data_IF_159628396178
#
_entry.id   IF_159628396178
#
_cell.length_a   1.000
_cell.length_b   1.000
_cell.length_c   1.000
_cell.angle_alpha   90.00
_cell.angle_beta   90.00
_cell.angle_gamma   90.00
#
_symmetry.space_group_name_H-M   'P 1'
#
loop_
_entity.id
_entity.type
_entity.pdbx_description
1 polymer ?
2 polymer ?
3 water ?
#
# COMPACT_ATOMS: atom_id res chain seq x y z
N UNK A 1 6.98 20.22 15.56
CA UNK A 1 6.31 19.16 16.33
C UNK A 1 5.08 18.68 15.61
N UNK A 2 4.52 17.61 16.12
CA UNK A 2 3.34 17.02 15.54
C UNK A 2 3.70 15.76 14.81
N UNK A 3 2.75 14.84 14.76
CA UNK A 3 3.00 13.61 14.06
C UNK A 3 1.70 13.18 13.40
N UNK A 4 1.72 13.09 12.07
CA UNK A 4 0.51 12.80 11.30
C UNK A 4 0.82 11.73 10.27
N UNK A 5 -0.19 10.95 9.93
CA UNK A 5 -0.04 10.05 8.78
C UNK A 5 0.03 10.93 7.54
N UNK A 6 1.18 10.94 6.91
CA UNK A 6 1.51 11.86 5.82
C UNK A 6 1.83 11.09 4.56
N UNK A 7 1.18 11.44 3.46
CA UNK A 7 1.46 10.89 2.15
C UNK A 7 2.49 11.72 1.42
N UNK A 8 3.09 11.16 0.42
CA UNK A 8 3.96 11.94 -0.45
C UNK A 8 3.12 12.82 -1.36
N UNK A 9 3.64 13.99 -1.75
CA UNK A 9 2.94 14.83 -2.71
C UNK A 9 2.67 14.01 -3.97
N UNK A 10 1.46 14.14 -4.48
CA UNK A 10 0.98 13.19 -5.49
C UNK A 10 1.11 13.73 -6.92
N UNK A 11 1.59 14.94 -7.13
CA UNK A 11 1.56 15.52 -8.46
C UNK A 11 2.27 14.70 -9.53
N UNK A 12 3.47 14.18 -9.22
CA UNK A 12 4.18 13.37 -10.20
C UNK A 12 3.37 12.17 -10.66
N UNK A 13 2.55 11.59 -9.77
CA UNK A 13 1.73 10.44 -10.15
C UNK A 13 0.45 10.90 -10.84
N UNK A 14 -0.14 12.01 -10.39
CA UNK A 14 -1.33 12.54 -11.04
C UNK A 14 -1.12 12.70 -12.54
N UNK A 15 0.06 13.15 -12.95
CA UNK A 15 0.30 13.35 -14.36
C UNK A 15 0.39 12.08 -15.18
N UNK A 16 0.27 10.93 -14.52
CA UNK A 16 0.46 9.65 -15.18
C UNK A 16 -0.86 8.89 -15.25
N UNK A 17 -1.92 9.36 -14.59
CA UNK A 17 -3.18 8.61 -14.50
C UNK A 17 -4.03 8.86 -15.72
N UNK A 18 -4.56 7.76 -16.28
CA UNK A 18 -5.45 7.78 -17.44
C UNK A 18 -6.66 6.88 -17.17
N UNK A 19 -7.68 7.01 -18.00
CA UNK A 19 -8.84 6.13 -17.96
C UNK A 19 -8.70 5.09 -19.07
N UNK A 20 -8.95 3.81 -18.74
CA UNK A 20 -8.95 2.74 -19.74
C UNK A 20 -10.34 2.14 -19.76
N UNK A 21 -10.92 2.04 -20.96
CA UNK A 21 -12.25 1.46 -21.15
C UNK A 21 -12.14 0.33 -22.15
N UNK A 22 -12.72 -0.81 -21.80
CA UNK A 22 -12.87 -1.94 -22.71
C UNK A 22 -14.34 -2.35 -22.63
N UNK A 23 -15.12 -2.06 -23.67
CA UNK A 23 -16.54 -2.33 -23.61
C UNK A 23 -17.20 -1.43 -22.61
N UNK A 24 -17.94 -2.01 -21.68
CA UNK A 24 -18.55 -1.23 -20.60
C UNK A 24 -17.76 -1.26 -19.32
N UNK A 25 -16.58 -1.89 -19.30
CA UNK A 25 -15.74 -1.91 -18.13
C UNK A 25 -14.74 -0.76 -18.19
N UNK A 26 -14.68 0.02 -17.12
CA UNK A 26 -13.78 1.16 -17.04
C UNK A 26 -12.93 1.07 -15.79
N UNK A 27 -11.67 1.45 -15.89
CA UNK A 27 -10.80 1.51 -14.71
C UNK A 27 -9.65 2.47 -15.00
N UNK A 28 -8.68 2.52 -14.09
CA UNK A 28 -7.58 3.44 -14.22
C UNK A 28 -6.38 2.74 -14.80
N UNK A 29 -5.58 3.50 -15.54
CA UNK A 29 -4.26 3.04 -15.95
C UNK A 29 -3.18 4.04 -15.62
N UNK A 30 -1.94 3.56 -15.71
CA UNK A 30 -0.74 4.33 -15.40
C UNK A 30 0.09 4.49 -16.67
N UNK A 31 0.26 5.74 -17.14
CA UNK A 31 0.87 6.02 -18.44
C UNK A 31 2.30 6.49 -18.20
N UNK A 32 3.29 5.66 -18.54
CA UNK A 32 4.69 6.00 -18.37
C UNK A 32 5.36 5.78 -19.72
N UNK A 33 6.08 6.78 -20.22
CA UNK A 33 6.64 6.70 -21.58
C UNK A 33 5.50 6.35 -22.54
N UNK A 34 5.67 5.37 -23.44
CA UNK A 34 4.62 5.03 -24.40
C UNK A 34 3.83 3.78 -24.02
N UNK A 35 3.71 3.49 -22.71
CA UNK A 35 2.97 2.32 -22.23
C UNK A 35 1.98 2.74 -21.16
N UNK A 36 0.79 2.16 -21.23
CA UNK A 36 -0.24 2.28 -20.21
C UNK A 36 -0.37 0.93 -19.54
N UNK A 37 -0.16 0.89 -18.22
CA UNK A 37 -0.27 -0.32 -17.39
C UNK A 37 -1.64 -0.29 -16.71
N UNK A 38 -2.38 -1.39 -16.76
CA UNK A 38 -3.66 -1.44 -16.06
C UNK A 38 -3.97 -2.86 -15.64
N UNK A 39 -4.90 -3.06 -14.73
CA UNK A 39 -5.31 -4.42 -14.36
C UNK A 39 -5.93 -5.15 -15.56
N UNK A 40 -5.55 -6.41 -15.73
CA UNK A 40 -6.14 -7.18 -16.80
C UNK A 40 -7.65 -7.38 -16.63
N UNK A 41 -8.19 -7.14 -15.42
CA UNK A 41 -9.63 -7.20 -15.19
C UNK A 41 -10.42 -6.28 -16.14
N UNK A 42 -9.77 -5.32 -16.79
CA UNK A 42 -10.48 -4.45 -17.72
C UNK A 42 -11.12 -5.23 -18.85
N UNK A 43 -10.61 -6.43 -19.18
CA UNK A 43 -11.16 -7.19 -20.30
C UNK A 43 -12.31 -8.09 -19.93
N UNK A 44 -12.70 -8.14 -18.67
CA UNK A 44 -13.81 -8.98 -18.27
C UNK A 44 -15.11 -8.21 -18.26
N UNK A 45 -16.19 -8.92 -18.55
CA UNK A 45 -17.54 -8.45 -18.30
C UNK A 45 -17.95 -8.99 -16.95
N UNK A 46 -19.12 -8.54 -16.48
CA UNK A 46 -19.64 -9.00 -15.20
C UNK A 46 -19.61 -10.52 -15.07
N UNK A 47 -20.12 -11.24 -16.07
CA UNK A 47 -20.15 -12.69 -16.00
C UNK A 47 -18.78 -13.34 -16.20
N UNK A 48 -17.85 -12.69 -16.89
CA UNK A 48 -16.51 -13.27 -16.99
C UNK A 48 -15.85 -13.41 -15.63
N UNK A 49 -16.31 -12.66 -14.62
CA UNK A 49 -15.52 -12.41 -13.43
C UNK A 49 -15.51 -13.54 -12.40
N UNK A 50 -16.44 -14.51 -12.48
CA UNK A 50 -16.38 -15.63 -11.53
C UNK A 50 -15.21 -16.56 -11.82
N UNK A 51 -14.95 -16.82 -13.09
CA UNK A 51 -13.91 -17.75 -13.50
C UNK A 51 -13.29 -17.32 -14.82
N UNK A 52 -12.68 -16.13 -14.92
CA UNK A 52 -12.19 -15.67 -16.22
C UNK A 52 -10.97 -16.46 -16.67
N UNK A 53 -10.93 -16.85 -17.96
CA UNK A 53 -9.70 -17.37 -18.53
C UNK A 53 -9.09 -16.19 -19.30
N UNK A 54 -8.12 -15.52 -18.67
CA UNK A 54 -7.71 -14.22 -19.21
C UNK A 54 -6.98 -14.37 -20.52
N UNK A 55 -6.26 -15.48 -20.72
CA UNK A 55 -5.57 -15.67 -21.99
C UNK A 55 -6.59 -15.79 -23.13
N UNK A 56 -7.69 -16.49 -22.88
CA UNK A 56 -8.76 -16.59 -23.87
C UNK A 56 -9.40 -15.23 -24.13
N UNK A 57 -9.77 -14.53 -23.05
CA UNK A 57 -10.39 -13.24 -23.21
C UNK A 57 -9.51 -12.30 -24.00
N UNK A 58 -8.19 -12.35 -23.77
CA UNK A 58 -7.28 -11.39 -24.40
C UNK A 58 -7.07 -11.70 -25.88
N UNK A 59 -6.98 -12.98 -26.24
CA UNK A 59 -6.75 -13.32 -27.64
C UNK A 59 -7.93 -12.90 -28.50
N UNK A 60 -9.10 -12.70 -27.89
CA UNK A 60 -10.30 -12.28 -28.59
C UNK A 60 -10.43 -10.77 -28.69
N UNK A 61 -9.44 -10.03 -28.22
CA UNK A 61 -9.40 -8.58 -28.25
C UNK A 61 -8.39 -8.13 -29.30
N UNK A 62 -8.58 -6.92 -29.83
CA UNK A 62 -7.56 -6.22 -30.59
C UNK A 62 -7.34 -4.83 -30.01
N UNK A 63 -6.33 -4.13 -30.54
CA UNK A 63 -5.96 -2.81 -30.01
C UNK A 63 -7.16 -1.86 -29.95
N UNK A 64 -8.01 -1.89 -30.98
CA UNK A 64 -9.15 -0.99 -31.05
C UNK A 64 -10.19 -1.25 -29.97
N UNK A 65 -10.12 -2.37 -29.25
CA UNK A 65 -11.07 -2.62 -28.18
C UNK A 65 -10.73 -1.87 -26.90
N UNK A 66 -9.57 -1.22 -26.85
CA UNK A 66 -9.12 -0.47 -25.68
C UNK A 66 -9.16 1.02 -25.98
N UNK A 67 -9.93 1.77 -25.21
CA UNK A 67 -10.04 3.21 -25.37
C UNK A 67 -9.33 3.81 -24.17
N UNK A 68 -8.30 4.61 -24.43
CA UNK A 68 -7.47 5.20 -23.39
C UNK A 68 -7.61 6.71 -23.48
N UNK A 69 -8.00 7.34 -22.38
CA UNK A 69 -8.25 8.77 -22.35
C UNK A 69 -7.39 9.42 -21.28
N UNK A 70 -6.63 10.44 -21.67
CA UNK A 70 -5.74 11.19 -20.79
C UNK A 70 -6.29 12.61 -20.80
N UNK A 71 -7.14 12.91 -19.83
CA UNK A 71 -7.84 14.18 -19.87
C UNK A 71 -8.74 14.21 -21.08
N UNK A 72 -8.62 15.25 -21.90
CA UNK A 72 -9.43 15.37 -23.10
C UNK A 72 -8.68 14.92 -24.35
N UNK A 73 -7.70 14.03 -24.19
CA UNK A 73 -6.90 13.52 -25.30
C UNK A 73 -7.07 12.02 -25.32
N UNK A 74 -7.56 11.48 -26.43
CA UNK A 74 -7.61 10.04 -26.59
C UNK A 74 -6.26 9.55 -27.10
N UNK A 75 -5.73 8.51 -26.47
CA UNK A 75 -4.46 7.90 -26.89
C UNK A 75 -4.75 6.64 -27.69
N UNK A 76 -4.13 6.56 -28.87
CA UNK A 76 -4.32 5.40 -29.72
C UNK A 76 -3.47 4.24 -29.23
N UNK A 77 -4.11 3.10 -28.97
CA UNK A 77 -3.40 1.88 -28.59
C UNK A 77 -2.87 1.21 -29.86
N UNK A 78 -1.57 0.92 -29.88
CA UNK A 78 -0.91 0.33 -31.05
C UNK A 78 -0.32 -1.03 -30.74
N UNK A 79 -0.49 -1.52 -29.54
CA UNK A 79 -0.06 -2.86 -29.17
C UNK A 79 -0.59 -3.19 -27.80
N UNK A 80 -0.65 -4.48 -27.52
CA UNK A 80 -1.10 -4.90 -26.20
C UNK A 80 -0.46 -6.22 -25.85
N UNK A 81 -0.27 -6.42 -24.55
CA UNK A 81 0.28 -7.68 -24.06
C UNK A 81 -0.12 -7.85 -22.61
N UNK A 82 -0.10 -9.07 -22.15
CA UNK A 82 -0.39 -9.40 -20.76
C UNK A 82 0.89 -9.77 -20.05
N UNK A 83 1.10 -9.20 -18.87
CA UNK A 83 2.20 -9.62 -18.01
C UNK A 83 1.59 -9.92 -16.65
N UNK A 84 1.45 -11.21 -16.33
CA UNK A 84 0.85 -11.65 -15.07
C UNK A 84 -0.54 -11.03 -14.99
N UNK A 85 -0.87 -10.27 -13.93
CA UNK A 85 -2.21 -9.72 -13.79
C UNK A 85 -2.34 -8.30 -14.29
N UNK A 86 -1.35 -7.77 -15.02
CA UNK A 86 -1.48 -6.45 -15.63
C UNK A 86 -1.44 -6.57 -17.15
N UNK A 87 -2.06 -5.61 -17.80
CA UNK A 87 -1.91 -5.41 -19.23
C UNK A 87 -0.97 -4.25 -19.50
N UNK A 88 -0.20 -4.37 -20.57
CA UNK A 88 0.65 -3.30 -21.09
C UNK A 88 0.06 -2.90 -22.44
N UNK A 89 -0.46 -1.70 -22.50
CA UNK A 89 -1.05 -1.17 -23.73
C UNK A 89 -0.05 -0.17 -24.31
N UNK A 90 0.58 -0.54 -25.42
CA UNK A 90 1.50 0.39 -26.06
C UNK A 90 0.67 1.44 -26.78
N UNK A 91 0.98 2.73 -26.55
CA UNK A 91 0.26 3.82 -27.16
C UNK A 91 1.19 4.60 -28.10
N UNK A 92 0.59 5.43 -28.94
CA UNK A 92 1.38 6.10 -29.98
C UNK A 92 2.08 7.35 -29.50
N UNK A 93 1.95 7.68 -28.22
CA UNK A 93 2.42 8.96 -27.68
C UNK A 93 3.09 8.68 -26.34
N UNK A 94 4.31 9.18 -26.17
CA UNK A 94 4.99 9.09 -24.89
C UNK A 94 4.46 10.16 -23.96
N UNK A 95 4.23 9.78 -22.71
CA UNK A 95 3.69 10.75 -21.73
C UNK A 95 4.73 11.82 -21.47
N UNK A 96 4.49 13.07 -21.83
CA UNK A 96 5.50 14.12 -21.57
C UNK A 96 5.72 14.39 -20.10
N UNK A 97 4.81 13.96 -19.23
CA UNK A 97 4.93 14.15 -17.80
C UNK A 97 5.52 12.95 -17.07
N UNK A 98 6.08 11.97 -17.79
CA UNK A 98 6.64 10.79 -17.12
C UNK A 98 7.74 11.22 -16.15
N UNK A 99 7.65 10.87 -14.87
CA UNK A 99 8.74 11.18 -13.92
C UNK A 99 9.81 10.12 -14.05
N UNK A 100 10.96 10.37 -13.43
CA UNK A 100 11.89 9.28 -13.19
C UNK A 100 11.18 8.27 -12.30
N UNK A 101 11.28 6.98 -12.65
CA UNK A 101 10.50 6.02 -11.88
C UNK A 101 11.19 4.66 -11.84
N UNK A 102 10.74 3.87 -10.86
CA UNK A 102 11.13 2.46 -10.74
C UNK A 102 9.89 1.66 -10.39
N UNK A 103 9.89 0.36 -10.73
CA UNK A 103 8.88 -0.57 -10.22
C UNK A 103 9.57 -1.43 -9.16
N UNK A 104 9.12 -1.28 -7.91
CA UNK A 104 9.72 -1.96 -6.76
C UNK A 104 8.60 -2.80 -6.16
N UNK A 105 8.95 -3.94 -5.58
CA UNK A 105 7.98 -4.64 -4.76
C UNK A 105 8.33 -4.42 -3.30
N UNK A 106 7.32 -4.10 -2.50
CA UNK A 106 7.57 -3.85 -1.08
C UNK A 106 7.36 -5.07 -0.21
N UNK A 107 7.89 -5.00 1.02
CA UNK A 107 7.74 -6.00 2.04
C UNK A 107 6.56 -5.67 2.95
N UNK A 108 5.95 -6.68 3.55
CA UNK A 108 5.03 -6.45 4.67
C UNK A 108 5.73 -5.63 5.74
N UNK A 109 4.99 -4.66 6.30
CA UNK A 109 5.51 -3.74 7.29
C UNK A 109 5.94 -2.41 6.71
N UNK A 110 6.11 -2.33 5.39
CA UNK A 110 6.51 -1.08 4.74
C UNK A 110 5.27 -0.27 4.35
N UNK A 111 5.43 1.05 4.30
CA UNK A 111 4.34 1.95 3.95
C UNK A 111 4.51 2.52 2.54
N UNK A 112 3.42 3.09 2.03
CA UNK A 112 3.42 3.76 0.74
C UNK A 112 2.20 4.66 0.68
N UNK A 113 2.22 5.57 -0.28
CA UNK A 113 1.11 6.49 -0.51
C UNK A 113 0.22 5.93 -1.61
N UNK A 114 -1.09 6.01 -1.42
CA UNK A 114 -2.07 5.58 -2.42
C UNK A 114 -2.71 6.83 -3.01
N UNK A 115 -2.72 6.93 -4.35
CA UNK A 115 -3.51 7.92 -5.06
C UNK A 115 -4.77 7.25 -5.56
N UNK A 116 -5.84 7.38 -4.81
CA UNK A 116 -7.14 6.83 -5.23
C UNK A 116 -7.66 7.60 -6.43
N UNK A 117 -8.10 6.88 -7.47
CA UNK A 117 -8.58 7.51 -8.69
C UNK A 117 -9.83 6.81 -9.16
N UNK A 118 -10.65 7.58 -9.87
CA UNK A 118 -11.89 7.13 -10.51
C UNK A 118 -11.95 7.71 -11.90
N UNK A 119 -12.23 6.87 -12.90
CA UNK A 119 -12.38 7.36 -14.29
C UNK A 119 -11.14 8.11 -14.75
N UNK A 120 -9.96 7.65 -14.32
CA UNK A 120 -8.70 8.28 -14.64
C UNK A 120 -8.41 9.57 -13.88
N UNK A 121 -9.29 9.97 -12.96
CA UNK A 121 -9.17 11.27 -12.28
C UNK A 121 -8.80 11.06 -10.83
N UNK A 122 -7.67 11.60 -10.38
CA UNK A 122 -7.30 11.45 -8.97
C UNK A 122 -8.32 12.08 -8.04
N UNK A 123 -8.66 11.36 -6.96
CA UNK A 123 -9.61 11.85 -5.99
C UNK A 123 -9.07 12.09 -4.58
N UNK A 124 -8.08 11.33 -4.14
CA UNK A 124 -7.57 11.49 -2.79
C UNK A 124 -6.24 10.81 -2.65
N UNK A 125 -5.50 11.18 -1.60
CA UNK A 125 -4.21 10.56 -1.32
C UNK A 125 -4.12 10.24 0.16
N UNK A 126 -3.58 9.07 0.47
CA UNK A 126 -3.45 8.64 1.86
C UNK A 126 -2.33 7.61 1.96
N UNK A 127 -1.86 7.39 3.19
CA UNK A 127 -0.83 6.38 3.43
C UNK A 127 -1.44 5.03 3.82
N UNK A 128 -0.75 3.97 3.38
CA UNK A 128 -1.14 2.59 3.69
C UNK A 128 0.11 1.87 4.13
N UNK A 129 -0.02 0.85 4.99
CA UNK A 129 1.05 -0.15 5.17
C UNK A 129 0.66 -1.48 4.53
N UNK A 130 1.66 -2.19 4.04
CA UNK A 130 1.42 -3.55 3.56
C UNK A 130 1.35 -4.42 4.83
N UNK A 131 0.21 -5.08 5.08
CA UNK A 131 0.10 -5.85 6.32
C UNK A 131 0.94 -7.13 6.22
N UNK A 132 1.29 -7.74 7.36
CA UNK A 132 1.91 -9.08 7.33
C UNK A 132 1.14 -10.07 6.51
N UNK A 133 -0.19 -9.94 6.40
CA UNK A 133 -0.95 -10.92 5.61
C UNK A 133 -1.14 -10.47 4.15
N UNK A 134 -0.40 -9.46 3.72
CA UNK A 134 -0.34 -9.00 2.33
C UNK A 134 -1.61 -8.31 1.86
N UNK A 135 -2.46 -7.88 2.78
CA UNK A 135 -3.55 -6.98 2.43
C UNK A 135 -3.18 -5.56 2.82
N UNK A 136 -3.99 -4.61 2.35
CA UNK A 136 -3.86 -3.22 2.80
C UNK A 136 -5.23 -2.76 3.27
N UNK A 137 -5.24 -1.87 4.25
CA UNK A 137 -6.49 -1.31 4.78
C UNK A 137 -6.65 0.04 4.09
N UNK A 138 -7.25 0.00 2.91
CA UNK A 138 -7.39 1.21 2.13
C UNK A 138 -8.79 1.78 2.17
N UNK A 139 -9.08 2.65 1.22
CA UNK A 139 -10.41 3.22 1.08
C UNK A 139 -10.64 3.28 -0.44
N UNK A 140 -11.45 2.36 -0.95
CA UNK A 140 -11.57 2.17 -2.39
C UNK A 140 -13.01 1.78 -2.69
N UNK A 141 -13.57 2.38 -3.74
CA UNK A 141 -14.93 2.12 -4.20
C UNK A 141 -14.84 1.52 -5.60
N UNK A 142 -15.99 1.06 -6.12
CA UNK A 142 -15.98 0.62 -7.51
C UNK A 142 -15.52 1.74 -8.42
N UNK A 143 -14.67 1.38 -9.37
CA UNK A 143 -14.01 2.33 -10.24
C UNK A 143 -12.57 2.63 -9.86
N UNK A 144 -12.15 2.23 -8.65
CA UNK A 144 -10.81 2.51 -8.16
C UNK A 144 -9.76 1.54 -8.70
N UNK A 145 -10.17 0.45 -9.32
CA UNK A 145 -9.21 -0.55 -9.75
C UNK A 145 -8.20 0.13 -10.67
N UNK A 146 -6.93 -0.17 -10.50
CA UNK A 146 -5.87 0.46 -11.28
C UNK A 146 -5.23 1.67 -10.60
N UNK A 147 -5.79 2.13 -9.46
CA UNK A 147 -5.13 3.16 -8.67
C UNK A 147 -3.80 2.61 -8.17
N UNK A 148 -2.83 3.49 -7.99
CA UNK A 148 -1.48 3.03 -7.66
C UNK A 148 -1.00 3.53 -6.30
N UNK A 149 -0.06 2.75 -5.74
CA UNK A 149 0.67 3.10 -4.55
C UNK A 149 2.14 3.32 -4.87
N UNK A 150 2.79 4.21 -4.11
CA UNK A 150 4.12 4.61 -4.48
C UNK A 150 4.82 5.26 -3.29
N UNK A 151 6.14 5.31 -3.40
CA UNK A 151 6.95 6.17 -2.54
C UNK A 151 7.81 7.09 -3.41
N UNK A 152 8.30 8.22 -2.86
CA UNK A 152 9.16 9.09 -3.63
C UNK A 152 10.50 9.18 -2.93
N UNK A 153 11.58 9.16 -3.70
CA UNK A 153 12.93 9.34 -3.17
C UNK A 153 13.65 10.23 -4.18
N UNK A 154 14.01 11.46 -3.79
CA UNK A 154 14.77 12.35 -4.65
C UNK A 154 14.17 12.44 -6.06
N UNK A 155 12.89 12.80 -6.10
CA UNK A 155 12.15 12.95 -7.36
C UNK A 155 12.04 11.70 -8.24
N UNK A 156 12.47 10.53 -7.74
CA UNK A 156 12.20 9.25 -8.40
C UNK A 156 11.01 8.61 -7.72
N UNK A 157 10.00 8.27 -8.52
CA UNK A 157 8.78 7.65 -8.01
C UNK A 157 8.98 6.14 -8.06
N UNK A 158 8.91 5.49 -6.90
CA UNK A 158 9.03 4.03 -6.88
C UNK A 158 7.60 3.50 -6.73
N UNK A 159 7.05 2.99 -7.83
CA UNK A 159 5.70 2.43 -7.81
C UNK A 159 5.76 1.04 -7.23
N UNK A 160 4.90 0.76 -6.26
CA UNK A 160 4.90 -0.52 -5.58
C UNK A 160 3.58 -1.25 -5.56
N UNK A 161 2.47 -0.63 -5.93
CA UNK A 161 1.18 -1.28 -5.78
C UNK A 161 0.23 -0.80 -6.87
N UNK A 162 -0.55 -1.74 -7.42
CA UNK A 162 -1.69 -1.41 -8.26
C UNK A 162 -2.91 -2.10 -7.69
N UNK A 163 -3.98 -1.35 -7.48
CA UNK A 163 -5.13 -1.88 -6.80
C UNK A 163 -5.98 -2.76 -7.70
N UNK A 164 -6.44 -3.90 -7.18
CA UNK A 164 -7.36 -4.77 -7.91
C UNK A 164 -8.68 -5.01 -7.20
N UNK A 165 -8.69 -5.40 -5.94
CA UNK A 165 -9.94 -5.92 -5.42
C UNK A 165 -10.13 -5.65 -3.95
N UNK A 166 -11.39 -5.86 -3.53
CA UNK A 166 -11.73 -5.77 -2.13
C UNK A 166 -12.17 -7.14 -1.64
N UNK A 167 -11.60 -7.59 -0.52
CA UNK A 167 -11.95 -8.88 0.05
C UNK A 167 -13.18 -8.77 0.93
N UNK A 168 -13.82 -9.89 1.23
CA UNK A 168 -15.05 -9.83 2.04
C UNK A 168 -14.94 -9.11 3.37
N UNK A 169 -13.76 -9.09 4.01
CA UNK A 169 -13.57 -8.38 5.27
C UNK A 169 -13.43 -6.87 5.08
N UNK A 170 -13.45 -6.39 3.84
CA UNK A 170 -13.33 -4.96 3.61
C UNK A 170 -11.91 -4.46 3.44
N UNK A 171 -10.92 -5.34 3.50
CA UNK A 171 -9.55 -4.99 3.20
C UNK A 171 -9.27 -5.19 1.71
N UNK A 172 -8.11 -4.79 1.25
CA UNK A 172 -7.83 -4.61 -0.17
C UNK A 172 -6.62 -5.44 -0.59
N UNK A 173 -6.65 -5.86 -1.86
CA UNK A 173 -5.56 -6.67 -2.40
C UNK A 173 -5.21 -6.20 -3.79
N UNK A 174 -3.93 -6.31 -4.13
CA UNK A 174 -3.48 -5.88 -5.43
C UNK A 174 -2.13 -6.46 -5.74
N UNK A 175 -1.51 -5.90 -6.78
CA UNK A 175 -0.28 -6.45 -7.33
C UNK A 175 0.86 -5.44 -7.25
N UNK A 176 2.06 -5.91 -7.50
CA UNK A 176 3.13 -5.00 -7.89
C UNK A 176 2.91 -4.53 -9.33
N UNK A 177 3.79 -3.67 -9.84
CA UNK A 177 3.55 -3.15 -11.17
C UNK A 177 4.02 -4.09 -12.27
N UNK A 178 4.62 -5.22 -11.90
CA UNK A 178 4.80 -6.34 -12.80
C UNK A 178 3.60 -7.26 -12.86
N UNK A 179 2.56 -6.97 -12.11
CA UNK A 179 1.33 -7.71 -12.17
C UNK A 179 1.30 -8.93 -11.26
N UNK A 180 2.22 -9.05 -10.31
CA UNK A 180 2.26 -10.18 -9.38
C UNK A 180 1.58 -9.81 -8.08
N UNK A 181 0.56 -10.58 -7.69
CA UNK A 181 -0.21 -10.26 -6.49
C UNK A 181 0.67 -10.27 -5.26
N UNK A 182 0.37 -9.33 -4.36
CA UNK A 182 0.83 -9.45 -3.00
C UNK A 182 -0.08 -10.43 -2.30
N UNK A 183 0.48 -11.56 -1.83
CA UNK A 183 -0.32 -12.47 -1.05
C UNK A 183 -1.03 -13.50 -1.91
N UNK A 184 -1.75 -14.39 -1.26
CA UNK A 184 -2.31 -15.57 -1.93
C UNK A 184 -3.69 -15.26 -2.49
N UNK A 185 -3.76 -14.24 -3.35
CA UNK A 185 -5.01 -13.74 -3.92
C UNK A 185 -4.95 -13.79 -5.44
N UNK A 186 -6.12 -13.83 -6.06
CA UNK A 186 -6.26 -13.97 -7.50
C UNK A 186 -7.34 -13.00 -7.97
N UNK A 187 -7.22 -12.55 -9.23
CA UNK A 187 -8.14 -11.54 -9.78
C UNK A 187 -9.41 -12.18 -10.34
N UNK A 188 -10.23 -12.66 -9.42
CA UNK A 188 -11.51 -13.25 -9.76
C UNK A 188 -12.46 -13.11 -8.58
N UNK A 189 -13.76 -13.09 -8.88
CA UNK A 189 -14.79 -12.83 -7.89
C UNK A 189 -15.26 -14.15 -7.27
N UNK A 190 -14.39 -14.67 -6.41
CA UNK A 190 -14.57 -15.88 -5.64
C UNK A 190 -14.34 -15.56 -4.17
N UNK A 191 -14.74 -16.50 -3.32
CA UNK A 191 -14.47 -16.40 -1.91
C UNK A 191 -12.96 -16.49 -1.70
N UNK A 192 -12.39 -15.44 -1.19
CA UNK A 192 -10.99 -15.45 -0.84
C UNK A 192 -10.89 -14.77 0.51
N UNK A 193 -9.98 -15.28 1.33
CA UNK A 193 -9.75 -14.70 2.65
C UNK A 193 -8.25 -14.63 2.91
N UNK A 194 -7.84 -13.56 3.59
CA UNK A 194 -6.43 -13.41 3.94
C UNK A 194 -6.08 -14.26 5.15
N UNK A 195 -4.81 -14.61 5.27
CA UNK A 195 -4.35 -15.22 6.50
C UNK A 195 -4.58 -14.31 7.69
N UNK A 196 -4.55 -14.91 8.87
CA UNK A 196 -4.59 -14.10 10.08
C UNK A 196 -3.46 -13.09 10.07
N UNK A 197 -3.75 -11.89 10.53
CA UNK A 197 -2.78 -10.80 10.52
C UNK A 197 -2.10 -10.71 11.88
N UNK A 198 -0.99 -9.97 11.90
CA UNK A 198 -0.21 -9.76 13.11
C UNK A 198 0.18 -8.29 13.15
N UNK A 199 0.63 -7.84 14.33
CA UNK A 199 0.99 -6.43 14.52
C UNK A 199 2.47 -6.24 14.25
N UNK A 200 2.80 -5.15 13.56
CA UNK A 200 4.18 -4.88 13.11
C UNK A 200 5.00 -4.25 14.25
N UNK A 201 5.70 -5.08 15.02
CA UNK A 201 6.32 -4.66 16.28
C UNK A 201 7.30 -3.52 16.08
N UNK A 202 8.17 -3.63 15.08
CA UNK A 202 9.19 -2.58 14.91
C UNK A 202 8.54 -1.24 14.65
N UNK A 203 7.40 -1.23 13.97
CA UNK A 203 6.72 0.04 13.67
C UNK A 203 6.07 0.60 14.94
N UNK A 204 5.52 -0.26 15.81
CA UNK A 204 4.99 0.22 17.08
C UNK A 204 6.09 0.90 17.86
N UNK A 205 7.28 0.27 17.92
CA UNK A 205 8.39 0.88 18.66
C UNK A 205 8.79 2.21 18.04
N UNK A 206 8.82 2.28 16.70
CA UNK A 206 9.14 3.53 16.04
C UNK A 206 8.16 4.63 16.43
N UNK A 207 6.88 4.29 16.48
CA UNK A 207 5.87 5.26 16.84
C UNK A 207 5.98 5.69 18.31
N UNK A 208 6.36 4.76 19.21
CA UNK A 208 6.63 5.16 20.60
C UNK A 208 7.79 6.13 20.67
N UNK A 209 8.82 5.95 19.83
CA UNK A 209 9.88 6.97 19.79
C UNK A 209 9.37 8.29 19.23
N UNK A 210 8.52 8.27 18.19
CA UNK A 210 7.89 9.52 17.73
C UNK A 210 7.16 10.18 18.85
N UNK A 211 6.49 9.41 19.70
CA UNK A 211 5.72 10.00 20.79
C UNK A 211 6.65 10.68 21.77
N UNK A 212 7.78 10.04 22.12
CA UNK A 212 8.72 10.63 23.06
C UNK A 212 9.26 11.92 22.47
N UNK A 213 9.64 11.89 21.18
CA UNK A 213 10.17 13.08 20.50
C UNK A 213 9.16 14.22 20.58
N UNK A 214 7.88 13.88 20.57
CA UNK A 214 6.77 14.82 20.66
C UNK A 214 6.28 15.13 22.07
N UNK A 215 6.98 14.65 23.10
CA UNK A 215 6.66 15.00 24.47
C UNK A 215 5.69 14.10 25.20
N UNK A 216 5.26 12.98 24.59
CA UNK A 216 4.44 12.00 25.30
C UNK A 216 5.41 11.00 25.92
N UNK A 217 5.52 10.99 27.24
CA UNK A 217 6.48 10.14 27.96
C UNK A 217 5.86 9.29 29.05
N UNK A 218 4.54 9.34 29.24
CA UNK A 218 3.93 8.73 30.42
C UNK A 218 4.14 7.22 30.48
N UNK A 219 4.34 6.59 29.32
CA UNK A 219 4.46 5.14 29.21
C UNK A 219 5.88 4.65 29.45
N UNK A 220 6.84 5.57 29.67
CA UNK A 220 8.20 5.15 29.94
C UNK A 220 8.34 4.61 31.37
N UNK A 221 9.34 3.75 31.55
CA UNK A 221 9.63 3.19 32.85
C UNK A 221 11.13 3.03 32.98
N UNK A 222 11.59 2.90 34.24
CA UNK A 222 13.00 2.64 34.51
C UNK A 222 13.40 1.18 34.29
N UNK A 223 12.49 0.36 33.77
CA UNK A 223 12.70 -1.06 33.53
C UNK A 223 13.40 -1.29 32.20
N UNK A 224 13.98 -2.49 32.07
CA UNK A 224 14.47 -2.98 30.79
C UNK A 224 14.14 -4.46 30.67
N UNK A 225 14.44 -5.02 29.50
CA UNK A 225 14.16 -6.42 29.18
C UNK A 225 15.23 -6.92 28.21
N UNK A 226 15.29 -8.24 28.07
CA UNK A 226 16.09 -8.84 27.01
C UNK A 226 15.24 -9.01 25.75
N UNK A 227 15.92 -9.12 24.60
CA UNK A 227 15.22 -9.38 23.35
C UNK A 227 14.44 -10.68 23.42
N UNK A 228 15.07 -11.72 23.95
CA UNK A 228 14.41 -13.01 24.07
C UNK A 228 13.15 -12.89 24.94
N UNK A 229 13.28 -12.26 26.10
CA UNK A 229 12.14 -12.14 27.01
C UNK A 229 11.06 -11.26 26.40
N UNK A 230 11.45 -10.24 25.64
CA UNK A 230 10.45 -9.43 24.96
C UNK A 230 9.65 -10.24 23.95
N UNK A 231 10.34 -11.06 23.13
CA UNK A 231 9.63 -11.80 22.08
C UNK A 231 8.71 -12.86 22.66
N UNK A 232 9.06 -13.42 23.82
CA UNK A 232 8.13 -14.31 24.51
C UNK A 232 6.82 -13.60 24.79
N UNK A 233 6.87 -12.32 25.19
CA UNK A 233 5.65 -11.54 25.41
C UNK A 233 4.98 -11.19 24.10
N UNK A 234 5.76 -10.74 23.11
CA UNK A 234 5.18 -10.32 21.83
C UNK A 234 4.38 -11.44 21.18
N UNK A 235 4.89 -12.66 21.25
CA UNK A 235 4.19 -13.79 20.63
C UNK A 235 2.81 -13.97 21.24
N UNK A 236 2.69 -13.80 22.57
CA UNK A 236 1.41 -14.00 23.22
C UNK A 236 0.36 -13.00 22.75
N UNK A 237 0.78 -11.80 22.34
CA UNK A 237 -0.12 -10.74 21.91
C UNK A 237 -0.23 -10.63 20.40
N UNK A 238 0.29 -11.61 19.66
CA UNK A 238 0.14 -11.65 18.21
C UNK A 238 0.94 -10.51 17.55
N UNK A 239 2.11 -10.20 18.12
CA UNK A 239 3.06 -9.27 17.54
C UNK A 239 4.14 -10.07 16.82
N UNK A 240 4.66 -9.50 15.74
CA UNK A 240 5.77 -10.13 15.04
C UNK A 240 7.01 -10.15 15.94
N UNK A 241 7.84 -11.18 15.82
CA UNK A 241 9.11 -11.17 16.56
C UNK A 241 9.97 -9.98 16.17
N UNK A 242 10.74 -9.50 17.13
CA UNK A 242 11.56 -8.32 16.91
C UNK A 242 12.97 -8.91 16.73
N UNK A 243 13.62 -8.55 15.63
CA UNK A 243 14.94 -9.09 15.34
C UNK A 243 16.04 -8.11 15.74
N UNK A 244 17.28 -8.62 15.76
CA UNK A 244 18.41 -7.73 15.96
C UNK A 244 18.49 -6.66 14.86
N UNK A 245 18.08 -7.00 13.63
CA UNK A 245 18.10 -5.99 12.59
C UNK A 245 17.11 -4.87 12.89
N UNK A 246 15.93 -5.23 13.40
CA UNK A 246 14.99 -4.21 13.82
C UNK A 246 15.60 -3.31 14.89
N UNK A 247 16.28 -3.92 15.86
CA UNK A 247 16.96 -3.15 16.88
C UNK A 247 17.95 -2.18 16.26
N UNK A 248 18.74 -2.66 15.30
CA UNK A 248 19.71 -1.80 14.63
C UNK A 248 19.01 -0.66 13.89
N UNK A 249 17.92 -0.95 13.20
CA UNK A 249 17.22 0.08 12.43
C UNK A 249 16.69 1.17 13.35
N UNK A 250 16.32 0.80 14.58
CA UNK A 250 15.85 1.77 15.56
C UNK A 250 16.98 2.55 16.22
N UNK A 251 18.23 2.23 15.90
CA UNK A 251 19.39 2.90 16.48
C UNK A 251 19.30 4.41 16.50
N UNK A 252 19.07 5.03 15.33
CA UNK A 252 19.05 6.51 15.30
C UNK A 252 18.00 7.13 16.19
N UNK A 253 16.79 6.57 16.24
CA UNK A 253 15.75 7.06 17.14
C UNK A 253 16.13 6.87 18.59
N UNK A 254 16.74 5.73 18.93
CA UNK A 254 17.23 5.50 20.27
C UNK A 254 18.29 6.53 20.65
N UNK A 255 19.19 6.83 19.72
CA UNK A 255 20.24 7.82 19.99
C UNK A 255 19.64 9.20 20.20
N UNK A 256 18.65 9.57 19.38
CA UNK A 256 18.06 10.89 19.47
C UNK A 256 17.37 11.10 20.82
N UNK A 257 16.68 10.07 21.31
CA UNK A 257 15.91 10.18 22.55
C UNK A 257 16.65 9.77 23.80
N UNK A 258 17.78 9.06 23.68
CA UNK A 258 18.43 8.54 24.86
C UNK A 258 17.75 7.35 25.48
N UNK A 259 16.81 6.71 24.79
CA UNK A 259 16.08 5.58 25.33
C UNK A 259 16.55 4.34 24.56
N UNK A 260 17.21 3.42 25.26
CA UNK A 260 17.70 2.20 24.64
C UNK A 260 16.53 1.42 24.05
N UNK A 261 16.77 0.76 22.92
CA UNK A 261 15.70 0.01 22.26
C UNK A 261 15.09 -1.01 23.22
N UNK A 262 15.93 -1.75 23.95
CA UNK A 262 15.38 -2.72 24.90
C UNK A 262 14.62 -2.06 26.05
N UNK A 263 14.93 -0.80 26.38
CA UNK A 263 14.11 -0.11 27.36
C UNK A 263 12.74 0.22 26.76
N UNK A 264 12.70 0.66 25.52
CA UNK A 264 11.41 0.92 24.92
C UNK A 264 10.62 -0.38 24.80
N UNK A 265 11.30 -1.51 24.57
CA UNK A 265 10.62 -2.80 24.55
C UNK A 265 9.96 -3.11 25.90
N UNK A 266 10.64 -2.79 27.00
CA UNK A 266 10.05 -2.95 28.32
C UNK A 266 8.79 -2.10 28.46
N UNK A 267 8.80 -0.87 27.92
CA UNK A 267 7.61 -0.04 27.92
C UNK A 267 6.48 -0.68 27.14
N UNK A 268 6.80 -1.19 25.95
CA UNK A 268 5.78 -1.85 25.14
C UNK A 268 5.24 -3.10 25.84
N UNK A 269 6.11 -3.89 26.46
CA UNK A 269 5.65 -5.03 27.23
C UNK A 269 4.60 -4.60 28.26
N UNK A 270 4.89 -3.50 28.99
CA UNK A 270 3.94 -3.06 30.00
C UNK A 270 2.63 -2.58 29.38
N UNK A 271 2.72 -1.89 28.24
CA UNK A 271 1.51 -1.43 27.57
C UNK A 271 0.66 -2.60 27.08
N UNK A 272 1.31 -3.66 26.60
CA UNK A 272 0.55 -4.84 26.16
C UNK A 272 -0.13 -5.50 27.34
N UNK A 273 0.56 -5.58 28.48
CA UNK A 273 0.04 -6.32 29.62
C UNK A 273 -0.98 -5.53 30.41
N UNK A 274 -0.95 -4.19 30.34
CA UNK A 274 -1.77 -3.34 31.19
C UNK A 274 -2.78 -2.51 30.41
N UNK A 275 -2.61 -2.36 29.10
CA UNK A 275 -3.42 -1.41 28.37
C UNK A 275 -2.98 0.01 28.69
N UNK A 276 -3.80 0.96 28.25
CA UNK A 276 -3.42 2.35 28.40
C UNK A 276 -4.04 3.04 29.60
N UNK A 277 -5.05 2.41 30.23
CA UNK A 277 -5.66 2.93 31.44
C UNK A 277 -6.19 4.35 31.23
N UNK A 278 -6.81 4.57 30.06
CA UNK A 278 -7.50 5.81 29.78
C UNK A 278 -6.68 6.88 29.08
N UNK A 279 -5.40 6.66 28.86
CA UNK A 279 -4.52 7.67 28.30
C UNK A 279 -4.35 7.47 26.79
N UNK A 280 -3.78 8.46 26.14
CA UNK A 280 -3.52 8.39 24.71
C UNK A 280 -2.03 8.62 24.45
N UNK A 281 -1.60 8.20 23.28
CA UNK A 281 -0.25 8.39 22.79
C UNK A 281 -0.40 8.97 21.39
N UNK A 282 0.14 10.16 21.16
CA UNK A 282 0.03 10.80 19.85
C UNK A 282 -1.39 10.79 19.32
N UNK A 283 -2.34 11.09 20.19
CA UNK A 283 -3.74 11.20 19.78
C UNK A 283 -4.45 9.89 19.53
N UNK A 284 -3.87 8.77 19.94
CA UNK A 284 -4.47 7.45 19.68
C UNK A 284 -4.62 6.70 21.01
N UNK A 285 -5.72 5.96 21.15
CA UNK A 285 -5.90 5.09 22.31
C UNK A 285 -5.53 3.63 22.01
N UNK A 286 -4.86 3.38 20.89
CA UNK A 286 -4.37 2.06 20.50
C UNK A 286 -2.91 2.20 20.10
N UNK A 287 -2.22 1.06 20.07
CA UNK A 287 -0.82 1.07 19.65
C UNK A 287 -0.77 1.03 18.12
N UNK A 288 -0.17 2.04 17.52
CA UNK A 288 -0.19 2.21 16.06
C UNK A 288 1.01 1.55 15.43
N UNK A 289 0.75 0.75 14.35
CA UNK A 289 1.84 -0.01 13.76
C UNK A 289 2.05 0.30 12.28
N UNK A 290 1.49 1.41 11.77
CA UNK A 290 1.62 1.71 10.36
C UNK A 290 2.58 2.86 10.06
N UNK A 291 3.51 3.13 10.97
CA UNK A 291 4.62 4.06 10.74
C UNK A 291 5.94 3.31 10.81
N UNK A 292 6.72 3.34 9.73
CA UNK A 292 8.03 2.71 9.79
C UNK A 292 9.03 3.62 10.50
N UNK A 293 10.18 3.07 10.89
CA UNK A 293 11.25 3.93 11.44
C UNK A 293 11.60 5.07 10.49
N UNK A 294 11.62 4.83 9.18
CA UNK A 294 11.88 5.90 8.21
C UNK A 294 10.81 6.98 8.28
N UNK A 295 9.54 6.56 8.33
CA UNK A 295 8.44 7.52 8.41
C UNK A 295 8.62 8.42 9.62
N UNK A 296 9.05 7.84 10.74
CA UNK A 296 9.24 8.62 11.96
C UNK A 296 10.39 9.60 11.77
N UNK A 297 11.54 9.13 11.30
CA UNK A 297 12.68 10.02 11.09
C UNK A 297 12.35 11.12 10.08
N UNK A 298 11.68 10.75 8.97
CA UNK A 298 11.37 11.71 7.91
C UNK A 298 10.57 12.87 8.45
N UNK A 299 9.71 12.60 9.42
CA UNK A 299 8.73 13.56 9.85
C UNK A 299 9.12 14.28 11.15
N UNK A 300 9.93 13.65 12.00
CA UNK A 300 10.29 14.13 13.32
C UNK A 300 11.61 14.90 13.27
N UNK A 301 11.72 15.89 14.14
CA UNK A 301 12.92 16.71 14.27
C UNK A 301 14.14 15.82 14.43
N UNK A 302 15.33 16.36 14.14
CA UNK A 302 16.55 15.58 14.14
C UNK A 302 17.28 15.51 15.46
N UNK B 1 -19.48 -14.42 1.09
CA UNK B 1 -19.19 -13.26 0.26
C UNK B 1 -17.95 -13.50 -0.59
N UNK B 2 -17.95 -12.93 -1.79
CA UNK B 2 -16.83 -13.05 -2.72
C UNK B 2 -16.01 -11.77 -2.76
N UNK B 3 -14.77 -11.90 -3.20
CA UNK B 3 -13.99 -10.72 -3.52
C UNK B 3 -14.62 -9.98 -4.69
N UNK B 4 -14.40 -8.68 -4.73
CA UNK B 4 -14.96 -7.78 -5.74
C UNK B 4 -13.79 -7.16 -6.49
N UNK B 5 -13.77 -7.29 -7.82
CA UNK B 5 -12.81 -6.56 -8.65
C UNK B 5 -13.37 -5.16 -8.84
N UNK B 6 -12.69 -4.16 -8.31
CA UNK B 6 -13.33 -2.86 -8.17
C UNK B 6 -13.19 -2.00 -9.42
N UNK B 7 -13.47 -2.58 -10.59
CA UNK B 7 -13.65 -1.81 -11.81
C UNK B 7 -14.97 -1.03 -11.76
N UNK B 8 -15.14 -0.11 -12.72
CA UNK B 8 -16.37 0.65 -12.84
C UNK B 8 -17.17 0.26 -14.06
N UNK B 9 -18.46 0.60 -14.07
CA UNK B 9 -19.34 0.27 -15.16
C UNK B 9 -19.65 1.55 -15.93
N UNK B 10 -19.72 1.44 -17.25
CA UNK B 10 -19.94 2.63 -18.08
C UNK B 10 -20.69 2.29 -19.38
#
# INVERSE_FOLDING_TARGET
>A
SGFRKMAFPSGKVEGCMVQVICGTTTLNGLWLDDVVYCPRAVICTSEDMLNPNYEDLLIRKSNHNFLVQAGNVQLRVIGHSMQNCVLKLKVDTANPKTPKYKFVRIQPGQTFSVLACYNGSPSGVYQCAMRPNFTIKGSFLNGSCGSVGFNIDYDCVSFCYMHHMELPTGVHAGTDLEGNFYGPFVDRQTAQAAGTDTTITVNVLAWLYAAVINGDRWFLNRFTTTLNDFNLVAMKYNYEPLTQDHVDILGPLSAQTGIAVLDMCASLKELLQNGMNGRTILGSALLEDEFTPFDVVRQCSGVTFQ
>B
TSAVLQSGFR
#
